data_IF_933609130242
#
_entry.id   IF_933609130242
#
_cell.length_a   1.000
_cell.length_b   1.000
_cell.length_c   1.000
_cell.angle_alpha   90.00
_cell.angle_beta   90.00
_cell.angle_gamma   90.00
#
_symmetry.space_group_name_H-M   'P 1'
#
loop_
_entity.id
_entity.type
_entity.pdbx_description
1 polymer ?
#
# COMPACT_ATOMS: atom_id res chain seq x y z
N UNK A 1 -1.97 -9.72 5.71
CA UNK A 1 -2.81 -9.30 4.90
C UNK A 1 -3.11 -10.36 3.43
N UNK A 2 -1.75 -9.73 2.88
CA UNK A 2 -1.54 -10.18 1.23
C UNK A 2 -0.96 -11.81 1.48
N UNK A 3 -0.37 -12.12 2.34
CA UNK A 3 0.14 -13.68 2.63
C UNK A 3 -1.33 -14.47 2.99
N UNK A 4 -1.79 -14.03 3.94
CA UNK A 4 -3.37 -14.76 4.38
C UNK A 4 -4.02 -15.00 3.03
N UNK A 5 -3.97 -13.88 2.11
CA UNK A 5 -5.08 -13.59 1.17
C UNK A 5 -4.15 -15.27 -0.11
N UNK A 6 -2.81 -15.22 -0.19
CA UNK A 6 -2.24 -16.12 -0.92
C UNK A 6 -2.35 -17.81 -0.15
N UNK A 7 -2.55 -17.49 0.89
CA UNK A 7 -3.20 -19.01 2.01
C UNK A 7 -4.36 -19.53 1.59
N UNK A 8 -5.37 -18.25 1.47
CA UNK A 8 -7.23 -18.28 1.88
C UNK A 8 -7.30 -18.62 -0.41
N UNK A 9 -6.46 -17.74 -0.89
CA UNK A 9 -6.54 -18.69 -2.33
C UNK A 9 -6.55 -20.38 -2.31
N UNK A 10 -5.41 -20.22 -1.96
CA UNK A 10 -5.03 -22.27 -2.33
C UNK A 10 -5.57 -22.63 -1.75
N UNK A 11 -6.03 -22.48 -0.32
CA UNK A 11 -7.21 -23.30 -0.04
C UNK A 11 -8.64 -23.52 -0.53
N UNK A 12 -9.08 -22.38 -1.10
CA UNK A 12 -10.32 -22.32 -1.64
C UNK A 12 -10.22 -22.99 -2.98
N UNK A 13 -8.98 -22.80 -3.58
CA UNK A 13 -9.22 -23.81 -5.01
C UNK A 13 -9.13 -25.56 -4.80
N UNK A 14 -7.18 -25.64 -3.95
CA UNK A 14 -7.86 -27.36 -3.49
C UNK A 14 -9.11 -27.83 -2.96
N UNK A 15 -9.96 -27.15 -2.05
CA UNK A 15 -11.48 -27.42 -1.90
C UNK A 15 -12.29 -27.63 -2.98
N UNK A 16 -12.22 -26.76 -3.70
CA UNK A 16 -13.21 -26.32 -4.85
C UNK A 16 -12.61 -27.72 -6.12
N UNK A 17 -11.68 -28.07 -6.16
CA UNK A 17 -11.20 -28.80 -6.99
C UNK A 17 -11.10 -30.60 -6.48
N UNK A 18 -11.13 -30.81 -5.27
CA UNK A 18 -11.47 -31.88 -4.54
C UNK A 18 -13.26 -32.32 -4.54
N UNK A 19 -13.78 -30.95 -4.80
CA UNK A 19 -15.23 -31.63 -4.43
C UNK A 19 -15.84 -31.19 -6.74
N UNK A 20 -14.59 -31.16 -7.18
CA UNK A 20 -15.58 -31.12 -8.84
C UNK A 20 -15.85 -29.45 -9.08
N UNK A 21 -15.89 -28.61 -8.17
CA UNK A 21 -16.82 -27.25 -8.48
C UNK A 21 -15.43 -26.57 -8.82
N UNK A 22 -15.76 -25.63 -10.11
CA UNK A 22 -15.20 -24.93 -10.81
C UNK A 22 -14.88 -23.86 -9.79
N UNK A 23 -14.16 -22.99 -9.49
CA UNK A 23 -13.87 -21.85 -8.72
C UNK A 23 -13.09 -20.86 -9.85
N UNK A 24 -13.72 -19.54 -9.65
CA UNK A 24 -13.25 -18.29 -10.27
C UNK A 24 -13.08 -17.45 -9.31
N UNK A 25 -11.68 -17.36 -8.85
CA UNK A 25 -11.32 -16.20 -7.79
C UNK A 25 -11.86 -14.35 -8.67
N UNK A 26 -12.75 -13.59 -7.81
CA UNK A 26 -12.90 -12.22 -8.37
C UNK A 26 -11.86 -11.20 -7.28
N UNK A 27 -11.07 -10.44 -7.79
CA UNK A 27 -10.08 -10.02 -6.70
C UNK A 27 -10.59 -8.32 -7.44
N UNK A 28 -11.03 -8.11 -5.69
CA UNK A 28 -11.55 -7.05 -4.93
C UNK A 28 -10.59 -5.67 -5.02
N UNK A 29 -11.19 -4.23 -5.02
CA UNK A 29 -10.33 -3.19 -4.43
C UNK A 29 -8.89 -3.48 -3.72
N UNK A 30 -7.98 -2.64 -3.61
CA UNK A 30 -6.89 -3.14 -3.05
C UNK A 30 -5.86 -4.37 -2.82
N UNK A 31 -5.99 -5.71 -4.25
CA UNK A 31 -4.92 -6.31 -4.11
C UNK A 31 -3.96 -6.04 -5.04
N UNK A 32 -2.87 -6.68 -5.06
CA UNK A 32 -1.90 -6.63 -5.74
C UNK A 32 -2.36 -6.27 -7.54
N UNK A 33 -3.23 -7.17 -7.96
CA UNK A 33 -4.09 -7.07 -8.97
C UNK A 33 -4.98 -5.88 -9.31
N UNK A 34 -5.43 -5.28 -8.63
CA UNK A 34 -6.60 -4.74 -8.63
C UNK A 34 -6.37 -3.00 -8.13
N UNK A 35 -4.95 -2.64 -7.53
CA UNK A 35 -4.18 -1.54 -7.53
C UNK A 35 -3.74 -1.00 -8.02
N UNK A 36 -3.24 -1.05 -9.05
CA UNK A 36 -1.84 -1.30 -9.91
C UNK A 36 -0.80 -0.77 -9.22
N UNK A 37 -0.64 -1.09 -7.67
CA UNK A 37 0.47 -1.33 -6.62
C UNK A 37 1.71 -1.53 -6.99
N UNK A 38 1.81 -2.73 -8.61
CA UNK A 38 2.75 -3.10 -9.74
C UNK A 38 2.11 -3.30 -10.74
N UNK A 39 2.82 -3.47 -11.88
CA UNK A 39 2.42 -3.14 -12.76
C UNK A 39 1.22 -5.15 -13.00
N UNK A 40 0.40 -5.01 -14.13
CA UNK A 40 -0.75 -5.67 -14.20
C UNK A 40 0.11 -7.55 -14.21
N UNK A 41 0.42 -7.39 -15.19
CA UNK A 41 1.72 -8.79 -15.62
C UNK A 41 1.83 -8.92 -14.19
N UNK A 42 2.66 -8.79 -13.53
CA UNK A 42 3.54 -9.18 -12.33
C UNK A 42 2.60 -9.49 -11.36
N UNK A 43 1.64 -9.05 -10.99
CA UNK A 43 0.49 -8.87 -10.21
C UNK A 43 -0.24 -10.22 -10.36
N UNK A 44 -0.63 -10.46 -11.75
CA UNK A 44 -1.32 -11.88 -12.02
C UNK A 44 -0.36 -12.76 -12.01
N UNK A 45 1.14 -12.62 -12.35
CA UNK A 45 2.20 -13.86 -11.81
C UNK A 45 2.46 -13.86 -10.64
N UNK A 46 2.54 -13.09 -9.73
CA UNK A 46 2.32 -13.15 -8.34
C UNK A 46 1.48 -13.91 -7.63
N UNK A 47 -0.04 -14.60 -8.36
CA UNK A 47 -0.94 -15.79 -7.60
C UNK A 47 -0.73 -16.87 -7.04
N UNK A 48 -0.65 -17.89 -6.25
CA UNK A 48 -0.53 -18.90 -6.56
C UNK A 48 -0.48 -19.75 -7.33
N UNK A 49 0.20 -20.84 -7.46
CA UNK A 49 0.23 -21.51 -8.48
C UNK A 49 -1.02 -22.10 -8.90
N UNK A 50 -1.14 -22.42 -10.05
CA UNK A 50 -2.44 -23.53 -10.01
C UNK A 50 -3.83 -22.41 -9.10
N UNK A 51 -4.03 -21.34 -8.86
CA UNK A 51 -5.36 -20.76 -8.67
C UNK A 51 -6.39 -19.65 -10.06
N UNK A 52 -5.40 -19.84 -11.04
CA UNK A 52 -5.85 -18.99 -11.98
C UNK A 52 -6.47 -19.64 -13.34
N UNK A 53 -5.68 -20.90 -13.55
CA UNK A 53 -6.58 -22.28 -14.53
C UNK A 53 -7.28 -21.10 -15.75
N UNK A 54 -6.05 -20.08 -16.39
CA UNK A 54 -6.66 -19.11 -17.88
C UNK A 54 -7.97 -18.65 -17.83
N UNK A 55 -8.56 -18.15 -16.50
CA UNK A 55 -9.54 -17.41 -16.23
C UNK A 55 -8.90 -16.09 -14.84
N UNK A 56 -9.14 -15.04 -15.35
CA UNK A 56 -9.21 -13.79 -14.30
C UNK A 56 -10.02 -13.19 -14.20
N UNK A 57 -10.30 -12.89 -13.44
CA UNK A 57 -11.71 -11.66 -13.14
C UNK A 57 -11.11 -10.64 -11.77
N UNK A 58 -11.17 -9.47 -12.08
CA UNK A 58 -10.92 -7.92 -11.20
C UNK A 58 -11.36 -6.92 -11.43
N UNK A 59 -11.22 -6.26 -10.02
CA UNK A 59 -11.65 -5.04 -9.96
C UNK A 59 -10.92 -3.51 -10.94
N UNK A 60 -11.03 -3.51 -11.78
CA UNK A 60 -10.70 -1.81 -12.44
C UNK A 60 -10.81 -0.72 -11.49
N UNK A 61 -10.39 0.70 -10.72
CA UNK A 61 -10.72 1.44 -10.24
C UNK A 61 -11.21 2.53 -11.45
N UNK A 62 -11.65 3.48 -10.60
CA UNK A 62 -11.94 4.69 -11.45
C UNK A 62 -11.18 5.34 -11.80
N UNK A 63 -10.27 5.63 -10.43
CA UNK A 63 -9.23 6.44 -10.35
C UNK A 63 -8.08 6.45 -11.73
N UNK A 64 -7.67 4.45 -12.25
CA UNK A 64 -6.61 4.14 -12.57
C UNK A 64 -7.81 4.03 -14.38
N UNK A 65 -8.83 4.05 -14.53
CA UNK A 65 -9.46 3.97 -15.92
C UNK A 65 -8.37 4.93 -17.33
N UNK A 66 -8.35 5.97 -16.51
CA UNK A 66 -8.01 6.99 -17.84
C UNK A 66 -6.81 6.96 -17.62
N UNK A 67 -5.83 6.48 -17.45
CA UNK A 67 -4.28 6.40 -17.40
C UNK A 67 -4.21 4.89 -18.27
N UNK A 68 -5.28 4.00 -18.00
CA UNK A 68 -4.97 2.43 -18.61
C UNK A 68 -5.23 2.43 -19.83
N UNK A 69 -6.70 3.40 -20.36
CA UNK A 69 -7.43 2.98 -21.25
C UNK A 69 -8.17 4.28 -21.82
N UNK A 70 -7.62 5.16 -21.51
CA UNK A 70 -8.25 6.52 -22.64
C UNK A 70 -7.49 6.53 -23.67
N UNK A 71 -6.51 5.93 -24.21
CA UNK A 71 -5.85 6.15 -25.85
C UNK A 71 -6.07 4.81 -26.02
N UNK A 72 -5.57 4.64 -27.46
CA UNK A 72 -5.88 2.77 -27.75
C UNK A 72 -4.38 2.23 -27.51
N UNK A 73 -3.72 3.29 -27.75
CA UNK A 73 -2.07 2.59 -27.09
C UNK A 73 -2.00 1.96 -25.97
N UNK A 74 -2.55 3.05 -25.05
CA UNK A 74 -2.71 2.39 -23.23
C UNK A 74 -3.15 0.93 -22.94
N UNK A 75 -4.67 1.15 -23.77
CA UNK A 75 -5.49 -0.09 -23.63
C UNK A 75 -4.95 -1.31 -24.04
N UNK A 76 -4.49 -1.00 -25.10
CA UNK A 76 -3.89 -2.35 -25.80
C UNK A 76 -2.46 -2.59 -25.05
N UNK A 77 -1.99 -1.92 -24.15
CA UNK A 77 -0.74 -2.05 -23.50
C UNK A 77 -1.50 -2.99 -22.03
N UNK A 78 -2.18 -2.49 -21.92
CA UNK A 78 -2.97 -3.00 -20.27
C UNK A 78 -3.40 -4.36 -20.44
N UNK A 79 -4.04 -4.23 -21.63
CA UNK A 79 -4.50 -5.51 -22.30
C UNK A 79 -3.84 -6.73 -22.21
N UNK A 80 -2.50 -6.14 -23.25
CA UNK A 80 -1.69 -7.40 -23.25
C UNK A 80 -0.83 -8.14 -21.75
N UNK A 81 -0.56 -6.96 -20.66
CA UNK A 81 -0.39 -7.46 -19.55
C UNK A 81 -1.08 -8.13 -19.14
N UNK A 82 -2.35 -7.83 -19.32
CA UNK A 82 -2.73 -8.68 -18.45
C UNK A 82 -3.39 -10.11 -18.73
N UNK A 83 -3.40 -10.34 -20.49
CA UNK A 83 -3.18 -11.55 -21.21
C UNK A 83 -1.95 -12.18 -21.29
N UNK A 84 -1.16 -11.86 -21.29
CA UNK A 84 -0.01 -12.21 -21.43
C UNK A 84 0.54 -12.90 -19.67
N UNK A 85 0.09 -12.50 -18.72
CA UNK A 85 0.36 -12.58 -17.77
C UNK A 85 -0.64 -13.64 -17.13
N UNK A 86 -1.89 -13.79 -18.10
CA UNK A 86 -2.80 -14.49 -17.48
C UNK A 86 -2.45 -15.76 -17.99
N UNK A 87 -1.73 -16.16 -19.65
CA UNK A 87 -1.27 -17.29 -20.37
C UNK A 87 -0.27 -17.94 -19.08
N UNK A 88 1.06 -16.91 -18.59
CA UNK A 88 1.85 -17.64 -17.88
C UNK A 88 1.54 -17.83 -16.72
N UNK A 89 0.29 -17.27 -16.05
CA UNK A 89 0.14 -17.64 -14.57
C UNK A 89 -0.42 -19.17 -14.65
N UNK A 90 -1.20 -19.32 -15.73
CA UNK A 90 -2.02 -20.82 -16.26
C UNK A 90 -1.09 -21.68 -16.90
N UNK A 91 0.23 -21.92 -16.60
CA UNK A 91 1.40 -22.56 -17.51
C UNK A 91 1.02 -23.84 -17.14
N UNK A 92 -0.03 -24.10 -15.64
CA UNK A 92 0.13 -25.50 -14.95
C UNK A 92 -1.01 -26.23 -15.68
N UNK A 93 -1.91 -25.69 -16.92
CA UNK A 93 -2.81 -26.37 -17.95
C UNK A 93 -2.19 -27.03 -18.77
N UNK A 94 -1.10 -26.77 -18.91
CA UNK A 94 0.00 -27.34 -20.23
C UNK A 94 1.03 -28.35 -19.98
N UNK A 95 1.50 -27.79 -18.89
CA UNK A 95 2.84 -28.40 -17.59
C UNK A 95 2.14 -28.84 -16.49
N UNK A 96 3.00 -29.74 -15.55
CA UNK A 96 3.05 -29.82 -14.31
C UNK A 96 3.33 -28.58 -13.47
N UNK A 97 3.18 -28.15 -12.18
CA UNK A 97 3.07 -27.05 -11.98
C UNK A 97 4.56 -27.35 -10.99
N UNK A 98 5.09 -26.48 -10.82
CA UNK A 98 6.28 -26.42 -9.48
C UNK A 98 5.72 -27.07 -8.23
N UNK A 99 6.40 -27.51 -7.87
CA UNK A 99 6.58 -28.04 -6.40
C UNK A 99 6.74 -26.59 -5.28
N UNK A 100 6.00 -26.68 -4.78
CA UNK A 100 5.71 -25.74 -3.95
C UNK A 100 7.00 -25.81 -2.64
N UNK A 101 7.68 -24.92 -2.61
CA UNK A 101 8.90 -24.33 -1.30
C UNK A 101 8.41 -24.25 -0.42
N UNK A 102 8.25 -25.42 0.56
CA UNK A 102 7.81 -25.85 1.96
C UNK A 102 8.50 -24.41 2.75
N UNK A 103 10.02 -24.16 2.78
CA UNK A 103 10.42 -23.45 3.38
C UNK A 103 10.41 -22.01 2.97
N UNK A 104 9.80 -21.73 1.98
CA UNK A 104 9.35 -20.25 1.53
C UNK A 104 7.98 -19.88 2.08
N UNK A 105 7.23 -21.17 2.68
CA UNK A 105 5.62 -20.63 2.82
C UNK A 105 5.83 -20.69 4.33
N UNK A 106 7.17 -21.49 5.41
CA UNK A 106 7.22 -21.18 6.53
C UNK A 106 7.53 -19.83 6.42
N UNK A 107 8.67 -19.72 5.88
CA UNK A 107 9.12 -18.58 6.59
C UNK A 107 8.44 -17.35 6.58
N UNK A 108 7.01 -16.75 5.43
CA UNK A 108 6.29 -16.10 4.99
C UNK A 108 5.36 -15.76 6.13
N UNK A 109 5.01 -17.41 6.78
CA UNK A 109 3.94 -17.88 8.22
C UNK A 109 4.48 -16.76 9.42
N UNK A 110 5.98 -16.77 9.34
CA UNK A 110 6.53 -16.40 10.34
C UNK A 110 6.18 -14.82 10.30
N UNK A 111 7.37 -14.29 9.02
CA UNK A 111 7.28 -13.11 8.75
C UNK A 111 5.70 -12.29 9.00
N UNK A 112 4.54 -12.96 8.53
CA UNK A 112 3.21 -12.39 8.65
C UNK A 112 3.13 -12.37 9.81
N UNK A 113 3.12 -13.27 10.47
CA UNK A 113 2.45 -13.23 11.94
C UNK A 113 3.22 -12.08 12.99
N UNK A 114 4.78 -11.59 12.50
CA UNK A 114 5.46 -11.02 13.37
C UNK A 114 5.26 -9.52 12.39
N UNK A 115 5.28 -9.42 11.25
CA UNK A 115 4.84 -7.88 10.66
C UNK A 115 3.47 -7.72 11.04
N UNK A 116 2.43 -8.34 11.48
CA UNK A 116 1.45 -8.25 12.19
C UNK A 116 1.11 -7.93 13.39
N UNK A 117 2.02 -8.45 14.15
CA UNK A 117 2.16 -7.95 15.49
C UNK A 117 2.57 -6.82 15.25
N UNK A 118 3.70 -6.09 14.82
CA UNK A 118 4.15 -4.99 14.82
C UNK A 118 3.02 -4.22 14.51
N UNK A 119 2.40 -4.11 13.13
CA UNK A 119 1.72 -3.10 12.99
C UNK A 119 0.10 -3.50 13.94
N UNK A 120 0.01 -4.27 14.57
CA UNK A 120 -1.04 -3.90 15.74
C UNK A 120 -0.42 -3.19 16.87
N UNK A 121 1.12 -3.54 17.29
CA UNK A 121 1.13 -2.74 18.58
C UNK A 121 1.48 -1.18 18.04
N UNK A 122 2.08 -0.34 16.90
CA UNK A 122 1.28 1.12 16.56
C UNK A 122 -0.03 1.15 16.62
N UNK A 123 -0.76 0.29 16.01
CA UNK A 123 -2.09 0.64 15.57
C UNK A 123 -3.01 0.27 16.50
N UNK A 124 -2.95 -0.78 17.58
CA UNK A 124 -4.07 -1.14 18.40
C UNK A 124 -3.67 -0.78 19.84
N UNK A 125 -2.00 -0.56 19.98
CA UNK A 125 -1.60 -0.97 21.60
C UNK A 125 -0.86 0.73 22.03
N UNK A 126 -0.52 1.32 20.72
CA UNK A 126 0.06 2.63 21.01
C UNK A 126 -1.16 4.20 21.23
N UNK A 127 -0.84 4.43 22.78
CA UNK A 127 -1.84 5.22 23.26
C UNK A 127 -2.10 6.71 22.23
N UNK A 128 -2.89 7.44 21.79
CA UNK A 128 -2.87 8.36 21.16
C UNK A 128 -2.85 8.11 19.48
N UNK A 129 -2.47 6.88 19.52
CA UNK A 129 -2.31 6.81 17.31
C UNK A 129 -3.77 7.13 16.56
N UNK A 130 -4.97 7.08 17.28
CA UNK A 130 -5.93 7.54 16.40
C UNK A 130 -5.96 8.93 16.84
N UNK A 131 -5.72 9.67 17.64
CA UNK A 131 -5.92 11.34 17.15
C UNK A 131 -5.10 11.84 16.43
N UNK A 132 -3.48 10.83 16.94
CA UNK A 132 -2.08 11.28 15.99
C UNK A 132 -2.96 11.18 14.21
N UNK A 133 -3.52 10.09 13.81
CA UNK A 133 -3.89 9.31 12.43
C UNK A 133 -5.07 10.96 12.16
N UNK A 134 -6.19 11.17 12.76
CA UNK A 134 -7.17 11.95 12.17
C UNK A 134 -6.54 13.22 12.35
N UNK A 135 -5.66 13.76 13.12
CA UNK A 135 -4.92 15.14 13.12
C UNK A 135 -3.84 15.80 12.49
N UNK A 136 -3.22 14.55 12.34
CA UNK A 136 -1.66 14.50 11.92
C UNK A 136 -2.23 13.98 10.08
N UNK A 137 -3.53 13.97 9.94
CA UNK A 137 -3.90 13.53 8.16
C UNK A 137 -4.73 14.33 7.89
N UNK A 138 -5.43 14.54 6.56
CA UNK A 138 -6.59 15.44 6.35
C UNK A 138 -7.68 13.96 5.99
N UNK A 139 -7.74 13.39 7.25
CA UNK A 139 -8.52 12.22 6.63
C UNK A 139 -10.42 12.62 7.12
N UNK A 140 -10.63 13.83 8.09
CA UNK A 140 -11.33 14.20 8.50
C UNK A 140 -12.03 15.05 7.13
N UNK A 141 -11.48 15.51 6.61
CA UNK A 141 -11.76 16.40 5.35
C UNK A 141 -11.87 15.84 4.28
N UNK A 142 -11.21 14.61 3.54
CA UNK A 142 -11.64 13.23 3.23
C UNK A 142 -13.11 13.25 2.98
N UNK A 143 -13.40 12.67 4.19
CA UNK A 143 -14.89 12.57 4.34
C UNK A 143 -15.97 13.86 4.01
N UNK A 144 -15.25 15.02 4.07
CA UNK A 144 -16.50 15.73 3.16
C UNK A 144 -16.45 16.24 1.22
N UNK A 145 -15.26 15.37 1.09
CA UNK A 145 -15.10 15.31 -0.16
C UNK A 145 -16.49 14.79 -1.04
N UNK A 146 -17.00 15.12 -1.88
CA UNK A 146 -18.38 14.38 -2.88
C UNK A 146 -17.26 13.53 -3.63
N UNK A 147 -16.20 12.88 -3.72
CA UNK A 147 -15.59 11.85 -3.85
C UNK A 147 -15.57 10.28 -4.11
N UNK A 148 -16.93 10.03 -3.25
CA UNK A 148 -17.35 8.94 -2.45
C UNK A 148 -19.12 9.11 -2.55
N UNK A 149 -20.01 8.28 -3.29
CA UNK A 149 -21.08 8.37 -3.22
C UNK A 149 -21.87 7.45 -1.59
N UNK A 150 -20.68 7.30 -0.78
CA UNK A 150 -20.66 6.53 0.71
C UNK A 150 -19.62 7.46 1.66
N UNK A 151 -19.76 7.71 3.22
CA UNK A 151 -19.25 8.50 3.88
C UNK A 151 -18.00 7.69 4.41
N UNK A 152 -17.14 9.13 4.96
CA UNK A 152 -15.70 7.99 5.05
C UNK A 152 -16.04 7.31 6.10
N UNK A 153 -16.88 7.56 7.12
CA UNK A 153 -16.89 6.90 8.60
C UNK A 153 -18.43 5.37 8.26
N UNK A 154 -18.39 4.66 9.23
CA UNK A 154 -19.57 3.86 9.49
C UNK A 154 -20.74 4.35 10.04
N UNK A 155 -20.18 5.45 11.40
CA UNK A 155 -20.94 6.04 12.45
C UNK A 155 -20.44 7.33 12.24
N UNK A 156 -20.94 8.11 12.46
CA UNK A 156 -20.51 10.04 12.05
C UNK A 156 -20.22 10.22 14.14
N UNK A 157 -19.05 10.61 13.97
CA UNK A 157 -18.35 11.05 15.43
C UNK A 157 -17.66 9.67 15.77
N UNK A 158 -17.50 8.85 15.53
CA UNK A 158 -16.80 7.77 16.27
C UNK A 158 -15.18 7.20 15.38
N UNK A 159 -14.43 8.04 16.27
CA UNK A 159 -13.01 7.71 16.01
C UNK A 159 -12.18 6.60 16.28
N UNK A 160 -13.20 5.70 16.57
CA UNK A 160 -12.74 3.95 16.31
C UNK A 160 -11.92 3.46 15.21
N UNK A 161 -11.26 3.21 15.35
CA UNK A 161 -10.21 2.12 13.66
C UNK A 161 -11.19 1.39 13.10
N UNK A 162 -12.50 0.93 14.27
CA UNK A 162 -13.42 -0.13 12.78
C UNK A 162 -14.37 0.97 12.62
N UNK A 163 -14.83 2.02 12.85
CA UNK A 163 -15.66 2.96 12.24
C UNK A 163 -14.92 3.61 10.91
N UNK A 164 -13.42 3.46 10.50
CA UNK A 164 -12.77 4.32 9.66
C UNK A 164 -12.99 2.92 8.46
N UNK A 165 -12.85 3.62 7.31
CA UNK A 165 -13.12 2.70 5.69
C UNK A 165 -11.94 2.72 5.42
N UNK A 166 -11.80 1.51 5.24
CA UNK A 166 -9.99 0.93 4.45
C UNK A 166 -9.84 2.37 3.31
N UNK A 167 -10.76 2.83 2.44
CA UNK A 167 -9.97 3.88 1.53
C UNK A 167 -9.86 5.13 2.47
N UNK A 168 -10.70 5.64 3.22
CA UNK A 168 -10.05 6.67 4.31
C UNK A 168 -8.87 6.41 5.04
N UNK A 169 -8.79 4.98 5.45
CA UNK A 169 -7.26 4.78 5.80
C UNK A 169 -6.18 4.63 4.84
N UNK A 170 -6.13 4.52 3.68
CA UNK A 170 -4.80 4.82 2.65
C UNK A 170 -4.79 5.84 2.48
N UNK A 171 -5.69 6.49 2.38
CA UNK A 171 -5.80 7.61 1.69
C UNK A 171 -5.21 9.44 2.51
N UNK A 172 -5.91 8.52 3.67
CA UNK A 172 -4.99 9.43 5.02
C UNK A 172 -3.91 9.52 4.91
N UNK A 173 -3.01 8.31 4.82
CA UNK A 173 -1.81 8.16 5.06
C UNK A 173 -1.12 8.79 4.04
N UNK A 174 -1.46 8.27 2.90
CA UNK A 174 -1.29 8.61 1.88
C UNK A 174 -0.90 10.18 1.47
N UNK A 175 -1.90 11.06 1.67
CA UNK A 175 -1.95 12.56 1.89
C UNK A 175 -0.67 13.55 2.57
N UNK A 176 -0.35 12.81 3.89
CA UNK A 176 0.51 13.14 4.91
C UNK A 176 1.93 12.47 4.38
N UNK A 177 1.99 11.73 3.46
CA UNK A 177 3.58 10.98 3.05
C UNK A 177 3.81 9.93 4.10
N UNK A 178 3.19 9.52 4.46
CA UNK A 178 3.48 8.54 5.55
C UNK A 178 3.47 7.30 4.80
N UNK A 179 2.65 7.00 3.96
CA UNK A 179 2.35 5.45 3.45
C UNK A 179 2.01 4.23 4.15
N UNK A 180 2.21 4.58 5.32
CA UNK A 180 1.83 3.96 6.53
C UNK A 180 1.54 2.45 6.65
N UNK A 181 0.04 2.39 5.45
CA UNK A 181 -0.21 0.82 5.23
C UNK A 181 -0.04 -0.07 4.24
N UNK A 182 0.85 0.29 3.58
CA UNK A 182 1.75 -0.53 2.57
C UNK A 182 2.80 -1.00 2.62
N UNK A 183 3.70 -0.76 3.88
CA UNK A 183 4.63 -0.83 4.51
C UNK A 183 5.24 -1.47 5.77
N UNK A 184 4.23 -0.54 7.02
CA UNK A 184 4.69 -0.87 8.01
C UNK A 184 4.58 -1.72 9.00
N UNK A 185 6.00 -3.12 9.52
CA UNK A 185 5.87 -3.83 9.88
C UNK A 185 6.61 -4.62 9.42
N UNK A 186 7.21 -4.56 7.81
CA UNK A 186 7.90 -5.56 6.90
C UNK A 186 9.11 -5.20 7.50
N UNK A 187 10.21 -4.13 8.25
CA UNK A 187 11.06 -4.14 8.34
C UNK A 187 11.16 -4.81 9.82
N UNK A 188 10.27 -4.33 10.44
CA UNK A 188 10.71 -5.49 11.66
C UNK A 188 10.39 -6.67 11.40
N UNK A 189 9.52 -7.54 10.50
CA UNK A 189 9.58 -8.73 10.62
C UNK A 189 10.59 -9.66 9.62
N UNK A 190 11.33 -8.56 8.83
CA UNK A 190 12.60 -9.02 8.43
C UNK A 190 14.04 -8.99 8.89
N UNK A 191 14.11 -7.87 9.80
CA UNK A 191 15.08 -7.79 10.65
C UNK A 191 14.89 -8.87 12.01
N UNK A 192 13.75 -9.00 12.39
CA UNK A 192 13.70 -10.23 13.31
C UNK A 192 13.70 -11.41 12.93
N UNK A 193 13.30 -12.48 11.58
CA UNK A 193 13.56 -13.05 11.30
C UNK A 193 14.94 -13.21 10.80
N UNK A 194 15.59 -12.51 10.21
CA UNK A 194 17.14 -12.71 10.02
C UNK A 194 17.86 -12.60 10.64
N UNK A 195 17.91 -11.69 12.09
CA UNK A 195 18.55 -11.76 13.28
C UNK A 195 20.30 -11.31 12.79
N UNK A 196 20.73 -10.48 11.88
CA UNK A 196 21.91 -10.51 11.20
C UNK A 196 22.70 -12.11 10.32
N UNK A 197 21.67 -13.49 10.58
CA UNK A 197 22.02 -14.48 9.80
C UNK A 197 22.30 -14.67 8.29
N UNK A 198 23.74 -14.86 7.90
CA UNK A 198 23.57 -13.96 6.67
C UNK A 198 23.18 -15.79 5.72
N UNK A 199 22.72 -16.80 6.27
CA UNK A 199 21.73 -17.86 5.54
C UNK A 199 20.48 -17.70 5.43
N UNK A 200 20.14 -16.96 6.44
CA UNK A 200 18.74 -16.33 6.39
C UNK A 200 18.92 -14.86 5.63
N UNK A 201 19.23 -14.05 5.21
CA UNK A 201 19.48 -13.64 4.14
C UNK A 201 19.64 -13.63 2.76
N UNK A 202 20.96 -15.16 2.21
CA UNK A 202 20.39 -15.43 1.13
C UNK A 202 19.22 -15.85 0.83
N UNK A 203 18.67 -17.05 1.94
CA UNK A 203 16.97 -17.49 1.53
C UNK A 203 16.22 -16.67 1.37
N UNK A 204 15.80 -14.88 1.89
CA UNK A 204 15.14 -14.11 1.87
C UNK A 204 15.21 -13.58 0.20
N UNK A 205 17.03 -13.54 0.17
CA UNK A 205 17.55 -13.21 -1.29
C UNK A 205 17.16 -13.78 -2.64
N UNK A 206 17.14 -15.27 -2.13
CA UNK A 206 16.97 -16.35 -3.41
C UNK A 206 14.90 -16.29 -3.32
N UNK A 207 14.41 -16.18 -1.91
CA UNK A 207 13.21 -16.16 -2.49
C UNK A 207 12.79 -14.99 -3.27
N UNK A 208 13.42 -13.48 -3.51
CA UNK A 208 13.17 -11.85 -4.03
C UNK A 208 13.53 -13.27 -5.67
N UNK A 209 14.19 -13.41 -5.82
CA UNK A 209 14.79 -13.86 -7.15
C UNK A 209 13.85 -15.18 -8.21
N UNK A 210 13.67 -15.83 -7.30
CA UNK A 210 13.08 -17.16 -7.42
C UNK A 210 11.39 -17.26 -7.42
N UNK A 211 10.59 -16.30 -6.49
CA UNK A 211 9.35 -16.33 -6.16
C UNK A 211 8.48 -15.30 -6.39
N UNK A 212 7.62 -15.07 -7.36
CA UNK A 212 7.25 -14.39 -7.78
C UNK A 212 6.16 -13.21 -6.94
N UNK A 213 5.39 -14.13 -5.86
CA UNK A 213 4.83 -13.56 -4.59
C UNK A 213 5.42 -12.82 -4.18
N UNK A 214 6.78 -13.33 -3.40
CA UNK A 214 7.75 -12.40 -2.86
C UNK A 214 8.17 -11.39 -3.09
N UNK A 215 8.48 -10.94 -4.84
CA UNK A 215 9.11 -10.24 -5.44
C UNK A 215 7.82 -9.29 -5.64
N UNK A 216 6.77 -9.62 -6.02
CA UNK A 216 5.94 -8.22 -6.29
C UNK A 216 5.80 -7.82 -4.57
N UNK A 217 5.45 -8.76 -3.27
CA UNK A 217 5.54 -7.79 -1.89
C UNK A 217 6.51 -7.10 -2.30
N UNK A 218 7.88 -7.21 -2.28
CA UNK A 218 8.51 -6.73 -1.97
C UNK A 218 8.72 -4.88 -3.09
N UNK A 219 8.51 -5.46 -4.19
CA UNK A 219 8.46 -4.51 -5.16
C UNK A 219 7.57 -3.14 -4.97
N UNK A 220 6.39 -3.92 -4.32
CA UNK A 220 5.22 -3.01 -4.08
C UNK A 220 5.93 -2.34 -2.69
N UNK A 221 5.94 -2.86 -1.77
CA UNK A 221 6.67 -2.16 -0.88
C UNK A 221 8.07 -0.90 -0.85
N UNK A 222 8.43 -1.42 -2.07
CA UNK A 222 9.78 -0.32 -2.55
C UNK A 222 9.17 0.71 -3.04
N UNK A 223 8.30 1.06 -4.22
CA UNK A 223 7.09 2.39 -4.14
C UNK A 223 6.43 2.68 -3.26
N UNK A 224 5.91 1.61 -2.28
CA UNK A 224 4.98 2.62 -1.64
C UNK A 224 6.21 3.37 -0.22
N UNK A 225 7.43 3.11 0.37
CA UNK A 225 8.60 3.55 0.62
C UNK A 225 8.72 4.78 -0.48
N UNK A 226 9.42 4.47 -1.47
CA UNK A 226 9.72 5.68 -2.34
C UNK A 226 8.73 7.09 -2.51
N UNK A 227 7.29 6.71 -1.88
CA UNK A 227 6.55 7.69 -1.89
C UNK A 227 6.19 8.60 -0.86
N UNK A 228 6.42 7.95 0.25
CA UNK A 228 7.05 8.42 2.35
C UNK A 228 7.88 9.22 1.90
N UNK A 229 7.50 10.03 2.41
CA UNK A 229 8.60 11.63 2.45
C UNK A 229 8.86 11.51 4.14
N UNK A 230 9.59 11.39 4.93
CA UNK A 230 10.03 11.68 6.55
C UNK A 230 9.80 13.01 6.85
N UNK A 231 10.38 13.65 5.19
CA UNK A 231 10.08 14.94 6.16
C UNK A 231 9.11 15.75 5.87
N UNK A 232 8.20 15.97 4.77
CA UNK A 232 6.93 15.99 5.13
C UNK A 232 5.76 15.38 5.86
N UNK A 233 6.21 14.09 6.73
CA UNK A 233 5.56 13.25 7.43
C UNK A 233 5.45 14.32 8.45
N UNK A 234 6.84 14.67 8.75
CA UNK A 234 7.11 15.44 10.37
C UNK A 234 6.09 16.66 9.79
N UNK A 235 6.54 17.32 9.40
CA UNK A 235 5.56 18.77 9.18
C UNK A 235 4.32 18.79 9.49
N UNK A 236 3.48 16.83 8.62
CA UNK A 236 2.43 16.95 9.30
C UNK A 236 1.95 16.46 10.81
N UNK A 237 2.82 15.78 11.04
CA UNK A 237 2.98 15.29 12.64
C UNK A 237 2.56 16.23 13.67
N UNK A 238 3.00 17.99 13.02
CA UNK A 238 3.18 18.86 14.26
C UNK A 238 1.57 19.50 14.36
N UNK A 239 0.87 19.17 13.28
CA UNK A 239 -0.93 19.19 13.31
C UNK A 239 -1.16 18.84 14.33
N UNK A 240 -0.54 17.98 15.32
CA UNK A 240 -1.25 16.84 16.25
C UNK A 240 -1.12 17.88 17.13
N UNK A 241 -2.10 18.02 18.44
CA UNK A 241 -2.27 18.70 19.66
C UNK A 241 -1.62 18.26 20.82
N UNK A 242 -1.58 17.19 20.83
CA UNK A 242 -0.54 16.39 22.04
C UNK A 242 1.03 16.31 21.18
N UNK A 243 1.90 17.21 21.28
CA UNK A 243 2.70 17.22 20.94
C UNK A 243 4.26 15.85 21.31
N UNK A 244 3.74 15.21 22.67
CA UNK A 244 4.44 13.84 23.21
C UNK A 244 3.87 12.72 22.14
N UNK A 245 2.77 12.38 22.15
CA UNK A 245 1.94 11.84 21.30
C UNK A 245 2.46 11.62 19.69
N UNK A 246 2.46 13.26 19.06
CA UNK A 246 3.33 13.09 17.84
C UNK A 246 4.56 12.85 17.69
N UNK A 247 5.22 13.33 18.89
CA UNK A 247 6.87 12.62 18.79
C UNK A 247 7.11 11.34 19.03
N UNK A 248 6.36 10.83 19.62
CA UNK A 248 6.69 9.52 19.56
C UNK A 248 5.87 8.10 18.64
N UNK A 249 4.76 8.61 18.07
CA UNK A 249 4.47 8.28 16.39
C UNK A 249 5.19 8.18 16.01
N UNK A 250 5.52 9.29 15.22
CA UNK A 250 6.66 9.89 14.58
C UNK A 250 7.81 9.19 14.04
N UNK A 251 8.23 9.12 15.90
CA UNK A 251 9.42 8.27 16.07
C UNK A 251 8.82 6.95 15.76
N UNK A 252 8.79 6.39 15.88
CA UNK A 252 8.04 4.76 15.61
C UNK A 252 7.88 4.52 14.18
N UNK A 253 7.43 5.45 13.43
CA UNK A 253 7.16 5.18 11.69
C UNK A 253 8.49 5.72 11.42
N UNK A 254 9.48 6.43 11.96
CA UNK A 254 10.86 6.61 11.19
C UNK A 254 11.76 5.65 11.32
N UNK A 255 11.48 4.95 12.50
CA UNK A 255 12.28 3.51 12.86
C UNK A 255 11.98 2.46 12.10
N UNK A 256 10.90 2.14 11.80
CA UNK A 256 10.16 1.27 10.79
C UNK A 256 10.64 1.48 9.65
N UNK A 257 10.65 3.18 9.04
CA UNK A 257 10.88 3.38 7.78
C UNK A 257 12.14 3.14 7.65
N UNK A 258 13.48 3.18 8.09
CA UNK A 258 14.89 3.42 8.25
C UNK A 258 14.90 1.71 7.85
N UNK A 259 14.44 1.04 8.88
CA UNK A 259 14.78 -0.18 8.84
C UNK A 259 14.11 -1.30 7.68
N UNK A 260 12.73 -0.63 7.45
CA UNK A 260 12.52 -1.31 5.82
C UNK A 260 12.72 -1.36 4.52
N UNK A 261 13.13 0.40 4.89
CA UNK A 261 14.43 0.36 3.35
C UNK A 261 15.74 0.01 3.75
N UNK A 262 16.63 -0.27 4.71
CA UNK A 262 18.09 -1.11 4.39
C UNK A 262 17.46 -2.29 4.19
N UNK A 263 16.60 -3.24 4.96
CA UNK A 263 15.90 -4.80 4.71
C UNK A 263 15.34 -4.90 3.53
N UNK A 264 14.98 -4.55 2.88
CA UNK A 264 14.65 -4.08 0.98
C UNK A 264 15.94 -4.18 0.90
N UNK A 265 16.57 -3.18 0.61
CA UNK A 265 17.89 -2.77 -0.24
C UNK A 265 18.73 -4.23 -0.23
N UNK A 266 19.15 -4.86 1.68
CA UNK A 266 19.53 -5.84 1.57
C UNK A 266 19.42 -7.15 0.62
N UNK A 267 17.92 -6.99 0.95
CA UNK A 267 17.16 -8.41 0.20
C UNK A 267 17.10 -8.53 -1.18
N UNK A 268 16.96 -7.47 -2.22
CA UNK A 268 17.16 -6.75 -3.77
C UNK A 268 18.59 -6.76 -3.71
N UNK A 269 19.43 -6.37 -3.32
CA UNK A 269 20.81 -6.21 -3.57
C UNK A 269 20.92 -4.68 -4.24
N UNK A 270 19.62 -3.80 -4.23
CA UNK A 270 20.18 -2.74 -4.41
C UNK A 270 20.69 -1.82 -3.66
N UNK A 271 21.08 -0.38 -3.86
CA UNK A 271 21.92 0.76 -3.34
C UNK A 271 20.23 1.72 -3.11
N UNK A 272 20.11 1.80 -4.17
CA UNK A 272 19.02 2.75 -3.64
C UNK A 272 17.11 1.79 -4.12
N UNK A 273 16.19 2.65 -3.50
CA UNK A 273 14.77 2.08 -3.87
C UNK A 273 14.19 2.46 -5.10
N UNK A 274 13.80 1.07 -5.81
CA UNK A 274 13.68 1.31 -7.38
C UNK A 274 14.64 1.22 -8.26
N UNK A 275 15.97 0.32 -7.92
CA UNK A 275 16.89 0.54 -8.93
C UNK A 275 16.56 -0.31 -9.90
N UNK A 276 15.81 -1.27 -9.72
CA UNK A 276 15.70 -2.23 -10.74
C UNK A 276 14.57 -1.99 -11.54
N UNK A 277 13.74 -0.64 -11.68
CA UNK A 277 12.90 -0.16 -12.22
C UNK A 277 12.95 1.22 -12.72
N UNK A 278 13.97 1.80 -12.95
CA UNK A 278 14.56 3.31 -13.16
C UNK A 278 13.32 4.06 -13.98
N UNK A 279 12.57 3.31 -14.80
CA UNK A 279 11.34 4.17 -15.84
C UNK A 279 10.35 4.23 -14.43
N UNK A 280 9.91 3.86 -13.93
CA UNK A 280 9.57 4.05 -12.68
C UNK A 280 10.08 5.37 -11.44
N UNK A 281 10.68 5.11 -11.17
CA UNK A 281 12.12 6.09 -10.53
C UNK A 281 11.64 7.11 -11.08
N UNK A 282 11.91 7.73 -12.31
CA UNK A 282 12.21 9.01 -13.08
C UNK A 282 10.60 9.05 -13.04
N UNK A 283 9.48 8.61 -13.65
CA UNK A 283 7.80 8.80 -13.35
C UNK A 283 7.86 9.43 -12.29
N UNK A 284 8.23 9.05 -11.29
CA UNK A 284 7.68 9.35 -9.08
C UNK A 284 8.97 10.60 -9.12
N UNK A 285 9.97 10.40 -9.00
CA UNK A 285 10.67 11.88 -8.85
C UNK A 285 10.72 12.89 -9.80
N UNK A 286 9.91 13.00 -10.69
CA UNK A 286 9.17 13.78 -11.39
C UNK A 286 7.85 14.33 -11.16
N UNK A 287 7.59 14.08 -9.83
CA UNK A 287 6.34 14.65 -9.67
C UNK A 287 6.01 14.95 -8.26
N UNK A 288 7.57 14.67 -7.44
CA UNK A 288 7.71 15.20 -6.29
C UNK A 288 8.03 17.00 -6.53
N UNK A 289 8.89 17.64 -7.18
CA UNK A 289 8.52 18.97 -7.53
C UNK A 289 7.32 19.91 -7.40
N UNK A 290 6.07 19.04 -7.43
CA UNK A 290 4.90 19.59 -7.74
C UNK A 290 4.13 19.07 -6.56
N UNK A 291 4.59 17.76 -5.95
CA UNK A 291 4.02 17.29 -4.46
C UNK A 291 4.53 18.05 -3.09
N UNK A 292 5.83 17.97 -2.92
CA UNK A 292 6.14 18.89 -2.00
C UNK A 292 5.44 20.63 -1.70
N UNK A 293 5.01 21.42 -2.79
CA UNK A 293 4.99 22.40 -2.50
C UNK A 293 3.27 22.41 -2.03
N UNK A 294 2.62 21.91 -2.86
CA UNK A 294 1.37 20.85 -2.61
C UNK A 294 1.34 20.95 -1.05
N UNK A 295 1.67 19.46 -0.38
CA UNK A 295 2.05 19.33 0.93
C UNK A 295 1.61 20.01 1.93
N UNK A 296 3.33 21.34 1.28
CA UNK A 296 2.92 22.28 2.40
C UNK A 296 1.74 23.53 1.96
N UNK A 297 1.61 23.88 1.37
CA UNK A 297 -0.23 24.08 1.10
C UNK A 297 -0.97 23.71 2.14
N UNK A 298 -1.68 22.61 1.85
CA UNK A 298 -2.13 21.86 2.40
C UNK A 298 -1.82 21.78 3.96
N UNK A 299 -0.96 21.97 4.18
CA UNK A 299 -0.59 22.22 5.65
C UNK A 299 -1.13 23.43 6.22
N UNK A 300 -0.90 24.44 5.73
CA UNK A 300 -1.32 26.04 5.97
C UNK A 300 -2.74 25.67 6.03
N UNK A 301 -3.63 25.10 4.90
CA UNK A 301 -4.94 25.20 4.33
C UNK A 301 -5.87 24.45 6.27
N UNK A 302 -4.95 23.25 6.22
CA UNK A 302 -5.48 22.45 7.41
C UNK A 302 -5.16 23.45 8.57
N UNK A 303 -4.49 23.74 8.35
CA UNK A 303 -3.78 24.68 10.03
C UNK A 303 -5.34 25.94 10.29
N UNK A 304 -5.56 26.18 9.42
CA UNK A 304 -6.59 27.81 8.92
C UNK A 304 -7.73 27.21 9.03
N UNK A 305 -8.25 26.19 8.38
CA UNK A 305 -9.50 25.22 8.59
C UNK A 305 -9.81 24.75 10.19
N UNK A 306 -8.99 24.30 10.74
CA UNK A 306 -8.95 23.77 12.10
C UNK A 306 -9.03 24.60 13.08
N UNK A 307 -8.54 25.76 12.82
CA UNK A 307 -8.48 27.17 13.77
C UNK A 307 -9.32 27.75 14.44
N UNK A 308 -10.09 26.93 15.72
CA UNK A 308 -11.09 27.84 16.10
C UNK A 308 -11.26 29.35 16.70
N UNK A 309 -9.91 30.09 16.85
CA UNK A 309 -9.62 31.23 16.88
C UNK A 309 -10.38 31.90 15.57
N UNK A 310 -10.85 31.15 14.88
CA UNK A 310 -11.16 32.05 13.40
C UNK A 310 -12.68 32.11 13.70
N UNK A 311 -13.64 32.78 12.75
CA UNK A 311 -14.73 32.71 12.49
C UNK A 311 -15.09 31.63 11.39
N UNK A 312 -16.81 30.90 12.03
CA UNK A 312 -16.81 29.91 11.00
C UNK A 312 -16.99 30.12 9.23
N UNK A 313 -17.07 31.08 9.02
CA UNK A 313 -17.07 32.14 7.61
C UNK A 313 -15.96 32.13 7.41
N UNK A 314 -14.98 32.38 8.37
CA UNK A 314 -12.98 32.70 7.58
C UNK A 314 -12.92 31.27 7.41
N UNK A 315 -13.30 30.07 8.63
CA UNK A 315 -12.46 28.75 8.25
C UNK A 315 -13.26 28.19 6.97
N UNK A 316 -14.83 28.57 6.65
CA UNK A 316 -15.27 27.89 5.63
C UNK A 316 -14.24 28.38 4.24
N UNK A 317 -14.39 29.40 4.46
CA UNK A 317 -13.10 30.18 2.99
C UNK A 317 -11.61 29.17 2.64
N UNK A 318 -11.69 28.45 4.36
CA UNK A 318 -10.05 27.62 3.39
C UNK A 318 -10.47 26.31 2.78
N UNK A 319 -12.16 25.85 3.30
CA UNK A 319 -12.71 24.70 2.99
C UNK A 319 -12.28 24.41 1.36
N UNK A 320 -12.56 25.01 0.26
CA UNK A 320 -12.57 24.66 -1.08
C UNK A 320 -11.13 24.60 -1.38
N UNK A 321 -9.86 25.65 -1.27
CA UNK A 321 -8.62 25.21 -1.37
C UNK A 321 -8.05 23.99 -0.51
N UNK A 322 -8.26 23.60 0.27
CA UNK A 322 -8.26 22.09 0.82
C UNK A 322 -9.03 20.88 0.20
N UNK A 323 -10.22 21.04 -0.22
CA UNK A 323 -10.38 19.76 -0.67
C UNK A 323 -10.29 19.73 -2.38
N UNK A 324 -9.60 21.02 -3.28
CA UNK A 324 -8.57 20.60 -3.89
C UNK A 324 -7.10 20.73 -3.81
N UNK A 325 -6.26 20.61 -3.53
CA UNK A 325 -5.30 20.17 -2.37
C UNK A 325 -5.15 18.95 -2.15
N UNK A 326 -5.94 18.41 -1.75
CA UNK A 326 -6.38 16.68 -1.45
C UNK A 326 -6.63 16.01 -2.84
N UNK A 327 -7.32 16.47 -3.47
CA UNK A 327 -7.07 16.04 -5.19
C UNK A 327 -6.08 16.18 -5.91
N UNK A 328 -5.60 16.97 -5.54
CA UNK A 328 -3.85 17.39 -6.21
C UNK A 328 -2.91 16.38 -6.23
N UNK A 329 -2.60 16.60 -4.72
CA UNK A 329 -1.96 15.13 -3.94
C UNK A 329 -2.00 13.96 -4.55
N UNK A 330 -3.66 13.78 -4.23
CA UNK A 330 -4.27 12.08 -4.73
C UNK A 330 -3.95 11.84 -6.24
N UNK A 331 -3.56 12.24 -7.28
CA UNK A 331 -3.47 12.44 -8.46
C UNK A 331 -1.80 12.12 -8.93
N UNK A 332 -1.23 13.21 -7.94
CA UNK A 332 0.23 12.89 -8.06
C UNK A 332 0.49 11.47 -7.25
N UNK A 333 0.11 11.15 -5.98
CA UNK A 333 0.48 9.39 -5.42
C UNK A 333 -0.13 8.71 -5.85
N UNK A 334 -0.89 8.76 -6.99
CA UNK A 334 -1.99 7.54 -7.66
C UNK A 334 -2.01 6.53 -6.40
N UNK A 335 -1.93 5.25 -6.52
CA UNK A 335 -1.72 4.10 -5.58
C UNK A 335 -0.80 3.87 -4.52
N UNK A 336 -1.23 3.68 -3.62
CA UNK A 336 -0.16 4.17 -2.45
C UNK A 336 0.03 3.15 -1.00
N UNK A 337 -1.14 1.93 -1.73
CA UNK A 337 -1.09 0.75 -0.47
C UNK A 337 -2.01 -0.31 -1.03
#
# INVERSE_FOLDING_TARGET
>A
SVWSLYDAQKRVTQLTNAHGVRCRLFHGRGGTVGRGGGPTHEAILSQPEGTVHGQIKFTEQGEVLSFKYSNQETAVYELTMGLTGLIKASANLVQPAAPECKDYLATMDELASTGETAYRQLTDHTEGFLDYFYEGTPVSEIGLMNIGSRPSHRKKGDRAKTSVRAIAWVFGWAQSRHTLPAWFGIGTALEQWRQDDPDRLAQLQKMYQQWPFFRALLSNTQMALFKAEPNIAKEYAKLCVDEKTSKRIYKLFLEEYTRTVAQVLNITGAKQLLEENPVLEVSLTRRNPYLDPLNHIQLTLLRRYRDEALSDEQRASWLNPLLRSINAIAAGMRNTG
#
